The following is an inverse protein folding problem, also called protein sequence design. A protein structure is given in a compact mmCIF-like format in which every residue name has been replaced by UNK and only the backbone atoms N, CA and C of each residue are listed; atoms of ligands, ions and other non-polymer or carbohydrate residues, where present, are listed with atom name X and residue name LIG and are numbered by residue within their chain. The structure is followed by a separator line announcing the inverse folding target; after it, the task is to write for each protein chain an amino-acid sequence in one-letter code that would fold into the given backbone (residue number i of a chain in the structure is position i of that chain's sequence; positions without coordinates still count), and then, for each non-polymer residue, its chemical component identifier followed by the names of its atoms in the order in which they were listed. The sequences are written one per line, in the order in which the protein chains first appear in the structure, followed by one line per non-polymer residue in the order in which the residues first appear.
data_IF_765208888342
#
_entry.id   IF_765208888342
#
_cell.length_a   1.000
_cell.length_b   1.000
_cell.length_c   1.000
_cell.angle_alpha   90.00
_cell.angle_beta   90.00
_cell.angle_gamma   90.00
#
_symmetry.space_group_name_H-M   'P 1'
#
loop_
_entity.id
_entity.type
_entity.pdbx_description
1 polymer ?
#
# COMPACT_ATOMS: atom_id res chain seq x y z
N UNK A 1 -7.56 16.57 -8.43
CA UNK A 1 -6.44 16.63 -9.68
C UNK A 1 -7.10 15.24 -10.35
N UNK A 2 -7.04 14.31 -10.35
CA UNK A 2 -7.75 13.09 -11.16
C UNK A 2 -9.09 13.40 -11.94
N UNK A 3 -10.10 14.02 -11.03
CA UNK A 3 -11.03 13.49 -11.02
C UNK A 3 -11.72 14.85 -12.40
N UNK A 4 -10.89 16.08 -12.02
CA UNK A 4 -11.40 17.12 -13.27
C UNK A 4 -11.03 17.05 -14.09
N UNK A 5 -10.00 15.99 -14.27
CA UNK A 5 -9.03 15.57 -15.71
C UNK A 5 -10.21 14.75 -16.60
N UNK A 6 -10.06 13.74 -16.01
CA UNK A 6 -11.16 12.64 -16.57
C UNK A 6 -12.37 13.50 -17.09
N UNK A 7 -13.29 14.34 -16.22
CA UNK A 7 -14.56 15.10 -16.30
C UNK A 7 -14.03 15.83 -17.87
N UNK A 8 -12.82 16.27 -18.11
CA UNK A 8 -12.56 17.47 -18.87
C UNK A 8 -13.20 16.56 -20.36
N UNK A 9 -12.06 15.03 -20.03
CA UNK A 9 -11.70 14.13 -20.95
C UNK A 9 -12.84 13.82 -21.36
N UNK A 10 -13.93 13.50 -20.75
CA UNK A 10 -15.33 12.62 -21.06
C UNK A 10 -16.18 14.05 -21.99
N UNK A 11 -16.08 15.60 -21.31
CA UNK A 11 -16.41 16.28 -21.86
C UNK A 11 -16.03 16.89 -23.20
N UNK A 12 -14.77 16.29 -23.97
CA UNK A 12 -13.86 16.40 -25.21
C UNK A 12 -13.07 17.53 -25.53
N UNK A 13 -12.76 17.71 -23.87
CA UNK A 13 -11.92 18.66 -23.79
C UNK A 13 -10.79 18.58 -23.05
N UNK A 14 -9.78 17.28 -23.96
CA UNK A 14 -8.54 17.34 -22.79
C UNK A 14 -7.85 17.76 -22.78
N UNK A 15 -7.74 18.83 -21.16
CA UNK A 15 -6.29 19.27 -19.99
C UNK A 15 -5.45 18.73 -19.96
N UNK A 16 -4.36 19.34 -20.24
CA UNK A 16 -3.27 18.89 -19.54
C UNK A 16 -3.56 18.46 -17.42
N UNK A 17 -2.83 17.82 -17.04
CA UNK A 17 -2.83 18.11 -15.69
C UNK A 17 -2.50 18.79 -14.96
N UNK A 18 -1.51 19.38 -15.72
CA UNK A 18 -1.13 20.21 -15.44
C UNK A 18 -1.38 21.89 -15.09
N UNK A 19 -2.31 22.05 -15.85
CA UNK A 19 -2.83 23.22 -16.22
C UNK A 19 -4.57 22.95 -15.20
N UNK A 20 -4.81 22.26 -15.29
CA UNK A 20 -5.88 21.81 -14.25
C UNK A 20 -4.92 22.41 -12.70
N UNK A 21 -3.81 21.44 -12.75
CA UNK A 21 -3.56 22.01 -10.98
C UNK A 21 -3.22 23.19 -10.89
N UNK A 22 -2.35 24.39 -11.73
CA UNK A 22 -2.64 25.42 -11.49
C UNK A 22 -3.64 26.51 -11.04
N UNK A 23 -4.43 25.90 -12.28
CA UNK A 23 -6.58 26.57 -11.96
C UNK A 23 -7.03 26.13 -10.74
N UNK A 24 -6.79 25.08 -9.89
CA UNK A 24 -6.80 24.58 -8.84
C UNK A 24 -6.26 25.62 -7.65
N UNK A 25 -5.03 25.74 -8.25
CA UNK A 25 -4.00 26.65 -6.60
C UNK A 25 -4.37 28.03 -7.06
N UNK A 26 -4.74 28.59 -8.36
CA UNK A 26 -5.12 30.38 -8.61
C UNK A 26 -6.64 30.52 -7.91
N UNK A 27 -7.50 29.18 -8.29
CA UNK A 27 -8.70 29.34 -7.38
C UNK A 27 -8.85 28.89 -5.81
N UNK A 28 -7.86 28.79 -5.05
CA UNK A 28 -7.86 27.62 -3.61
C UNK A 28 -8.49 26.68 -3.53
N UNK A 29 -8.80 25.60 -4.50
CA UNK A 29 -9.86 24.73 -5.07
C UNK A 29 -8.66 23.60 -3.94
N UNK A 30 -8.97 22.52 -3.49
CA UNK A 30 -8.51 21.12 -2.93
C UNK A 30 -9.42 20.48 -3.06
N UNK A 31 -8.63 19.02 -3.28
CA UNK A 31 -9.25 17.86 -3.80
C UNK A 31 -10.44 17.46 -2.47
N UNK A 32 -11.46 16.93 -2.63
CA UNK A 32 -12.37 16.10 -1.06
C UNK A 32 -11.70 14.91 -0.81
N UNK A 33 -11.10 14.70 -1.93
CA UNK A 33 -10.51 12.99 -1.42
C UNK A 33 -9.56 12.99 -0.91
N UNK A 34 -8.99 12.04 0.03
CA UNK A 34 -7.90 12.29 0.84
C UNK A 34 -7.07 11.06 -0.04
N UNK A 35 -5.80 11.44 -0.18
CA UNK A 35 -4.59 11.46 -0.94
C UNK A 35 -4.20 9.71 -0.07
N UNK A 36 -4.73 8.57 -0.82
CA UNK A 36 -4.34 7.37 -0.20
C UNK A 36 -2.82 7.17 0.20
N UNK A 37 -2.28 6.66 0.96
CA UNK A 37 -1.08 6.03 1.72
C UNK A 37 -0.25 5.20 0.74
N UNK A 38 0.60 5.00 0.38
CA UNK A 38 1.51 4.16 0.00
C UNK A 38 0.88 2.88 0.78
N UNK A 39 0.62 1.39 0.05
CA UNK A 39 0.62 0.14 0.64
C UNK A 39 1.54 -0.71 -0.61
N UNK A 40 2.59 -1.16 0.17
CA UNK A 40 3.50 -2.20 -0.70
C UNK A 40 2.32 -3.33 -0.63
N UNK A 41 1.69 -4.00 -0.14
CA UNK A 41 0.72 -4.72 -0.05
C UNK A 41 -0.28 -5.05 -0.78
N UNK A 42 0.63 -5.71 -2.56
CA UNK A 42 -0.40 -5.76 -3.26
C UNK A 42 -1.12 -7.19 -3.37
N UNK A 43 -1.59 -7.83 -1.93
CA UNK A 43 -2.53 -8.77 -1.93
C UNK A 43 -1.45 -10.21 -1.59
N UNK A 44 -2.56 -11.06 -1.55
CA UNK A 44 -2.02 -12.50 -1.14
C UNK A 44 -0.82 -13.01 -2.52
N UNK A 45 0.03 -12.68 -2.09
CA UNK A 45 1.13 -13.42 -3.56
C UNK A 45 1.39 -15.03 -2.93
N UNK A 46 0.75 -15.41 -4.60
CA UNK A 46 1.52 -16.92 -4.70
C UNK A 46 0.39 -17.81 -3.68
N UNK A 47 0.39 -18.58 -3.33
CA UNK A 47 0.10 -20.11 -3.09
C UNK A 47 0.42 -19.87 -1.31
N UNK A 48 -0.23 -19.51 -0.58
CA UNK A 48 -0.05 -19.35 0.75
C UNK A 48 0.36 -20.67 1.39
N UNK A 49 1.13 -20.95 2.21
CA UNK A 49 1.75 -22.54 2.32
C UNK A 49 0.45 -22.67 3.54
N UNK A 50 0.18 -23.48 3.78
CA UNK A 50 -0.90 -24.48 4.83
C UNK A 50 -0.48 -23.91 6.12
N UNK A 51 -1.45 -23.04 7.16
CA UNK A 51 -1.21 -23.28 8.37
C UNK A 51 -0.67 -24.36 9.36
N UNK A 52 0.07 -25.11 8.99
CA UNK A 52 0.30 -26.09 9.60
C UNK A 52 0.11 -26.13 11.22
N UNK A 53 0.46 -24.74 11.46
CA UNK A 53 0.19 -24.96 13.39
C UNK A 53 -0.96 -24.36 13.84
N UNK A 54 -2.14 -23.66 12.75
CA UNK A 54 -3.56 -23.73 13.48
C UNK A 54 -3.60 -23.06 14.92
N UNK A 55 -2.57 -22.40 15.18
CA UNK A 55 -2.86 -21.87 16.63
C UNK A 55 -2.74 -22.90 18.04
N UNK A 56 -2.40 -24.00 17.25
CA UNK A 56 -1.85 -24.83 18.28
C UNK A 56 -0.11 -24.70 18.58
N UNK A 57 0.12 -23.87 19.83
CA UNK A 57 1.39 -24.15 20.84
C UNK A 57 2.00 -25.08 21.50
N UNK A 58 1.15 -25.96 21.86
CA UNK A 58 1.57 -26.87 22.80
C UNK A 58 1.97 -28.16 22.06
N UNK A 59 2.95 -28.65 22.24
CA UNK A 59 3.51 -30.16 22.20
C UNK A 59 3.68 -31.17 23.05
N UNK A 60 3.42 -32.53 22.67
CA UNK A 60 4.15 -33.43 24.01
C UNK A 60 5.31 -33.92 23.69
N UNK A 61 5.87 -33.68 22.96
CA UNK A 61 7.36 -33.63 22.96
C UNK A 61 8.79 -32.76 22.40
N UNK A 62 9.43 -32.43 22.90
CA UNK A 62 10.49 -31.33 22.52
C UNK A 62 10.59 -31.56 20.77
N UNK A 63 10.95 -30.93 20.08
CA UNK A 63 11.31 -30.68 18.85
C UNK A 63 10.06 -30.83 17.78
N UNK A 64 9.21 -30.78 18.07
CA UNK A 64 7.27 -31.25 17.17
C UNK A 64 7.12 -29.65 16.67
N UNK A 65 7.68 -28.83 17.17
CA UNK A 65 6.92 -27.16 16.28
C UNK A 65 7.70 -26.51 16.82
N UNK A 66 8.48 -26.19 15.50
CA UNK A 66 9.30 -24.54 14.72
C UNK A 66 9.02 -23.44 14.74
N UNK A 67 8.81 -22.77 15.20
CA UNK A 67 8.48 -20.94 15.23
C UNK A 67 9.67 -20.63 14.73
N UNK A 68 9.66 -19.81 13.40
CA UNK A 68 11.07 -19.06 12.98
C UNK A 68 10.18 -17.51 13.07
N UNK A 69 10.77 -16.34 13.55
CA UNK A 69 10.58 -15.59 12.89
C UNK A 69 11.54 -14.71 12.58
N UNK A 70 11.41 -13.71 11.59
CA UNK A 70 12.46 -12.87 10.80
C UNK A 70 11.63 -11.43 11.16
N UNK A 71 13.03 -11.23 12.31
CA UNK A 71 13.02 -9.60 12.91
C UNK A 71 14.00 -8.76 12.29
N UNK A 72 12.91 -7.76 11.37
CA UNK A 72 13.91 -6.70 10.77
C UNK A 72 14.64 -5.56 11.77
N UNK A 73 16.01 -5.77 11.58
CA UNK A 73 16.78 -4.18 12.46
C UNK A 73 16.86 -3.84 11.27
N UNK A 74 16.72 -2.26 12.03
CA UNK A 74 17.51 -1.00 11.43
C UNK A 74 18.13 -0.43 12.35
N UNK A 75 19.41 0.06 11.25
CA UNK A 75 21.07 0.36 11.98
C UNK A 75 21.47 1.26 11.27
N UNK A 76 21.69 2.89 11.40
CA UNK A 76 22.17 3.94 10.28
C UNK A 76 21.25 4.14 9.43
N UNK A 77 19.63 4.19 9.48
CA UNK A 77 18.63 4.00 8.14
C UNK A 77 18.87 3.09 7.55
N UNK A 78 19.23 1.93 7.22
CA UNK A 78 19.40 0.83 6.61
C UNK A 78 18.79 -0.58 7.18
N UNK A 79 18.12 -1.31 6.64
CA UNK A 79 17.33 -2.14 6.76
C UNK A 79 17.79 -3.01 6.66
N UNK A 80 18.54 -4.14 8.00
CA UNK A 80 19.27 -5.44 7.90
C UNK A 80 17.91 -6.53 7.82
N UNK A 81 18.04 -7.61 7.46
CA UNK A 81 17.38 -8.96 7.62
C UNK A 81 17.91 -10.26 8.26
#
# INVERSE_FOLDING_TARGET
MASITLAGRMAGNPLNHKTVQKLMQHLNLASCIRRKKYNSYKGRYGKAAENSLNRQFTANKPNQKWGTDVTEFNIGGEKLY
#
